data_IF_968185415130
#
_entry.id   IF_968185415130
#
_cell.length_a   1.000
_cell.length_b   1.000
_cell.length_c   1.000
_cell.angle_alpha   90.00
_cell.angle_beta   90.00
_cell.angle_gamma   90.00
#
_symmetry.space_group_name_H-M   'P 1'
#
loop_
_entity.id
_entity.type
_entity.pdbx_description
1 polymer ?
#
# COMPACT_ATOMS: atom_id res chain seq x y z
N UNK A 1 -8.98 -3.31 9.85
CA UNK A 1 -9.00 -2.76 11.15
C UNK A 1 -7.82 -3.91 11.77
N UNK A 2 -7.73 -3.72 13.11
CA UNK A 2 -6.81 -5.04 13.65
C UNK A 2 -7.18 -6.68 13.38
N UNK A 3 -6.07 -6.96 13.71
CA UNK A 3 -4.96 -7.40 14.56
C UNK A 3 -4.12 -6.53 14.17
N UNK A 4 -3.38 -5.92 15.31
CA UNK A 4 -1.62 -5.90 14.82
C UNK A 4 -1.05 -7.24 15.42
N UNK A 5 -0.32 -7.69 14.55
CA UNK A 5 0.70 -9.26 14.79
C UNK A 5 2.10 -9.06 14.08
N UNK A 6 3.08 -9.95 15.17
CA UNK A 6 4.42 -10.02 14.34
C UNK A 6 4.18 -11.16 13.27
N UNK A 7 3.35 -11.77 12.47
CA UNK A 7 3.43 -12.65 11.68
C UNK A 7 2.99 -11.85 10.16
N UNK A 8 3.36 -12.09 9.08
CA UNK A 8 2.86 -11.33 8.31
C UNK A 8 1.41 -11.46 7.89
N UNK A 9 0.49 -10.14 7.34
CA UNK A 9 -0.90 -10.92 7.20
C UNK A 9 -1.54 -9.59 6.28
N UNK A 10 -2.72 -9.79 5.40
CA UNK A 10 -3.13 -9.43 4.51
C UNK A 10 -4.90 -9.72 4.71
N UNK A 11 -5.41 -9.05 4.64
CA UNK A 11 -7.11 -9.08 4.52
C UNK A 11 -7.54 -9.45 3.19
N UNK A 12 -8.65 -9.98 2.88
CA UNK A 12 -8.76 -10.38 1.23
C UNK A 12 -10.30 -10.28 1.51
N UNK A 13 -11.32 -9.18 1.14
CA UNK A 13 -12.80 -9.24 1.33
C UNK A 13 -13.52 -9.34 0.54
N UNK A 14 -14.72 -9.41 0.77
CA UNK A 14 -15.70 -9.73 -0.10
C UNK A 14 -16.57 -8.30 0.51
N UNK A 15 -17.07 -7.23 -0.10
CA UNK A 15 -17.97 -6.11 0.44
C UNK A 15 -19.06 -5.63 -0.37
N UNK A 16 -19.54 -4.57 0.37
CA UNK A 16 -19.75 -4.09 1.44
C UNK A 16 -20.98 -4.61 2.11
N UNK A 17 -22.28 -5.31 1.92
CA UNK A 17 -23.29 -5.45 1.99
C UNK A 17 -23.25 -6.75 2.03
N UNK A 18 -24.50 -7.38 3.40
CA UNK A 18 -24.75 -8.63 3.47
C UNK A 18 -25.32 -9.27 1.67
N UNK A 19 -25.71 -8.41 1.08
CA UNK A 19 -25.81 -9.31 -0.29
C UNK A 19 -24.90 -9.78 -1.30
N UNK A 20 -23.29 -8.92 -0.83
CA UNK A 20 -22.21 -9.28 -1.58
C UNK A 20 -21.23 -10.16 -0.38
N UNK A 21 -22.04 -10.41 0.69
CA UNK A 21 -21.16 -11.34 1.44
C UNK A 21 -22.16 -12.49 1.11
N UNK A 22 -22.99 -12.87 0.36
CA UNK A 22 -23.66 -14.54 0.20
C UNK A 22 -23.30 -14.40 -1.38
N UNK A 23 -22.27 -13.74 -2.22
CA UNK A 23 -22.26 -13.75 -3.52
C UNK A 23 -21.07 -15.30 -3.16
N UNK A 24 -21.69 -16.21 -3.32
CA UNK A 24 -20.70 -17.30 -3.52
C UNK A 24 -19.32 -17.17 -4.94
N UNK A 25 -19.94 -16.69 -5.96
CA UNK A 25 -18.75 -16.24 -6.81
C UNK A 25 -17.31 -15.41 -6.66
N UNK A 26 -18.32 -14.52 -5.96
CA UNK A 26 -17.63 -13.47 -5.27
C UNK A 26 -16.36 -13.84 -4.33
N UNK A 27 -16.84 -14.65 -3.38
CA UNK A 27 -16.21 -15.67 -2.41
C UNK A 27 -15.12 -16.45 -3.01
N UNK A 28 -15.59 -17.54 -4.13
CA UNK A 28 -14.42 -18.22 -4.54
C UNK A 28 -13.79 -17.21 -5.88
N UNK A 29 -13.61 -16.37 -6.28
CA UNK A 29 -12.66 -15.54 -6.67
C UNK A 29 -11.68 -15.32 -5.86
N UNK A 30 -12.19 -14.31 -4.63
CA UNK A 30 -11.19 -14.59 -3.30
C UNK A 30 -10.37 -15.33 -3.20
N UNK A 31 -10.81 -16.63 -2.79
CA UNK A 31 -10.13 -17.87 -2.15
C UNK A 31 -8.99 -18.66 -3.41
N UNK A 32 -9.48 -18.09 -4.37
CA UNK A 32 -8.62 -18.43 -5.71
C UNK A 32 -7.34 -17.75 -6.22
N UNK A 33 -7.84 -16.50 -6.32
CA UNK A 33 -6.59 -15.02 -6.21
C UNK A 33 -5.94 -15.52 -5.07
N UNK A 34 -6.40 -15.81 -3.75
CA UNK A 34 -5.62 -15.51 -2.64
C UNK A 34 -4.76 -16.94 -2.79
N UNK A 35 -4.89 -17.79 -3.06
CA UNK A 35 -4.02 -19.26 -3.00
C UNK A 35 -3.57 -19.29 -4.52
N UNK A 36 -3.76 -18.38 -5.28
CA UNK A 36 -2.84 -18.19 -6.95
C UNK A 36 -2.00 -17.12 -6.26
N UNK A 37 -1.97 -16.08 -5.59
CA UNK A 37 -1.20 -14.87 -4.89
C UNK A 37 0.56 -15.87 -3.98
N UNK A 38 -0.24 -16.38 -3.16
CA UNK A 38 0.50 -16.85 -2.01
C UNK A 38 1.20 -18.21 -2.78
N UNK A 39 0.79 -19.19 -3.44
CA UNK A 39 1.54 -20.22 -4.68
C UNK A 39 2.82 -19.41 -5.64
N UNK A 40 2.40 -18.49 -6.19
CA UNK A 40 3.08 -17.24 -6.83
C UNK A 40 4.27 -16.19 -6.19
N UNK A 41 4.26 -16.74 -4.02
CA UNK A 41 5.09 -15.59 -3.84
C UNK A 41 6.02 -15.25 -3.70
N UNK A 42 7.36 -16.30 -3.68
CA UNK A 42 8.09 -16.67 -3.98
C UNK A 42 9.18 -16.31 -5.48
N UNK A 43 7.80 -16.05 -6.15
CA UNK A 43 8.38 -15.80 -7.92
C UNK A 43 8.55 -14.63 -8.33
N UNK A 44 7.68 -13.60 -6.86
CA UNK A 44 7.59 -12.36 -7.66
C UNK A 44 8.93 -11.19 -7.06
N UNK A 45 9.12 -10.70 -8.01
CA UNK A 45 10.38 -9.80 -7.40
C UNK A 45 9.25 -8.10 -7.54
N UNK A 46 9.11 -8.03 -5.95
CA UNK A 46 8.01 -6.89 -5.84
C UNK A 46 9.39 -5.91 -5.19
N UNK A 47 9.23 -4.62 -5.29
CA UNK A 47 9.75 -3.40 -4.66
C UNK A 47 8.79 -2.83 -3.46
N UNK A 48 9.40 -3.40 -2.33
CA UNK A 48 8.43 -2.93 -0.67
C UNK A 48 8.29 -1.66 -0.80
N UNK A 49 6.91 -0.98 -0.51
CA UNK A 49 6.65 0.16 -0.40
C UNK A 49 5.60 0.88 0.47
N UNK A 50 5.79 2.22 0.94
CA UNK A 50 4.39 2.44 1.72
C UNK A 50 3.58 3.84 1.33
N UNK A 51 2.16 3.21 1.26
CA UNK A 51 1.35 4.51 0.64
C UNK A 51 1.11 5.94 1.38
N UNK A 52 1.55 6.97 1.63
CA UNK A 52 0.54 8.20 1.83
C UNK A 52 0.10 8.94 1.12
N UNK A 53 -1.61 9.32 1.71
CA UNK A 53 -2.32 10.13 1.64
C UNK A 53 -3.60 9.55 0.48
N UNK A 54 -4.61 10.16 0.41
CA UNK A 54 -5.93 10.31 -0.54
C UNK A 54 -6.87 9.98 0.55
N UNK A 55 -8.19 9.02 -0.48
CA UNK A 55 -9.00 9.24 0.56
C UNK A 55 -8.73 7.27 1.00
N UNK A 56 -10.13 6.78 1.73
CA UNK A 56 -9.81 5.58 2.00
C UNK A 56 -9.29 3.81 1.42
N UNK A 57 -10.41 4.75 0.02
CA UNK A 57 -10.15 3.51 -0.87
C UNK A 57 -9.56 4.53 -2.08
N UNK A 58 -8.11 4.36 -2.07
CA UNK A 58 -6.88 5.35 -3.20
C UNK A 58 -6.86 4.30 -4.16
N UNK A 59 -7.64 4.47 -5.51
CA UNK A 59 -7.65 4.04 -6.68
C UNK A 59 -6.13 4.34 -6.89
N UNK A 60 -5.50 5.25 -6.35
CA UNK A 60 -4.34 5.46 -6.91
C UNK A 60 -3.43 4.29 -7.21
N UNK A 61 -3.85 3.90 -5.56
CA UNK A 61 -1.95 2.67 -5.02
C UNK A 61 -3.52 1.54 -5.52
N UNK A 62 -4.63 1.01 -5.81
CA UNK A 62 -4.68 0.08 -6.81
C UNK A 62 -4.28 0.02 -8.04
N UNK A 63 -4.03 1.03 -9.47
CA UNK A 63 -3.55 1.01 -10.16
C UNK A 63 -2.05 1.13 -9.73
N UNK A 64 -1.06 1.56 -8.99
CA UNK A 64 -0.08 1.08 -8.59
C UNK A 64 0.06 -0.28 -8.47
N UNK A 65 -0.56 -1.06 -7.53
CA UNK A 65 -0.34 -2.76 -7.19
C UNK A 65 -0.27 -3.22 -8.36
N UNK A 66 -1.48 -3.07 -9.21
CA UNK A 66 -1.80 -3.46 -10.53
C UNK A 66 -0.99 -3.43 -12.05
N UNK A 67 0.30 -2.35 -11.97
CA UNK A 67 0.66 -1.74 -12.88
C UNK A 67 2.21 -1.73 -12.75
N UNK A 68 2.30 -1.57 -11.62
CA UNK A 68 4.00 -1.20 -11.52
C UNK A 68 4.47 -2.64 -10.39
N UNK A 69 5.93 -2.58 -10.44
CA UNK A 69 6.12 -3.64 -9.70
C UNK A 69 6.68 -3.34 -8.06
N UNK A 70 6.30 -2.13 -7.59
CA UNK A 70 5.62 -1.62 -6.18
C UNK A 70 4.84 -2.28 -5.42
N UNK A 71 4.83 -2.92 -4.56
CA UNK A 71 3.85 -3.74 -3.05
C UNK A 71 4.14 -2.65 -2.54
N UNK A 72 2.67 -1.88 -2.27
CA UNK A 72 2.78 -1.28 -1.74
C UNK A 72 2.08 -1.80 -0.09
N UNK A 73 2.33 -2.06 1.00
CA UNK A 73 2.30 -2.39 2.25
C UNK A 73 1.52 -1.91 3.61
N UNK A 74 2.15 -0.85 3.77
CA UNK A 74 1.01 -0.23 4.84
C UNK A 74 0.34 0.90 3.91
N UNK A 75 -0.40 1.72 4.04
CA UNK A 75 -1.16 2.57 3.84
C UNK A 75 -1.55 3.74 4.53
N UNK A 76 -1.10 4.66 4.75
CA UNK A 76 -1.96 6.33 5.49
C UNK A 76 -2.76 6.84 5.00
N UNK A 77 -4.11 6.67 4.61
CA UNK A 77 -4.89 7.81 4.54
C UNK A 77 -4.35 9.04 4.86
N UNK A 78 -5.36 10.22 4.09
CA UNK A 78 -5.11 11.68 4.11
C UNK A 78 -5.36 11.97 5.97
N UNK A 79 -6.46 11.46 6.08
CA UNK A 79 -6.85 11.77 7.72
C UNK A 79 -6.30 11.11 8.76
N UNK A 80 -6.17 9.86 8.32
CA UNK A 80 -4.80 9.26 9.43
C UNK A 80 -3.29 9.77 9.40
N UNK A 81 -2.79 10.46 8.19
CA UNK A 81 -1.41 10.84 8.08
C UNK A 81 -1.38 12.24 9.17
N UNK A 82 -2.57 12.96 9.41
CA UNK A 82 -2.85 13.87 10.09
C UNK A 82 -2.34 14.10 11.49
N UNK A 83 -2.89 12.78 11.92
CA UNK A 83 -2.80 12.62 13.67
C UNK A 83 -1.61 11.37 13.49
N UNK A 84 -0.59 10.57 12.70
CA UNK A 84 0.21 9.45 12.96
C UNK A 84 0.89 10.05 13.88
N UNK A 85 1.63 9.44 14.87
CA UNK A 85 2.75 9.33 15.40
C UNK A 85 3.70 8.90 14.44
N UNK A 86 5.25 9.53 14.74
CA UNK A 86 6.12 9.79 13.44
C UNK A 86 6.63 7.87 13.37
N UNK A 87 6.66 7.15 15.00
CA UNK A 87 7.02 5.79 15.15
C UNK A 87 6.27 5.46 14.55
N UNK A 88 4.82 5.60 13.87
CA UNK A 88 3.61 4.68 13.24
C UNK A 88 3.94 4.62 11.97
N UNK A 89 4.63 6.21 11.94
CA UNK A 89 5.07 6.31 9.91
C UNK A 89 6.25 5.32 9.62
N UNK A 90 7.54 5.75 11.04
CA UNK A 90 8.30 4.36 10.54
C UNK A 90 8.46 2.62 10.61
N UNK A 91 6.98 2.63 11.40
CA UNK A 91 6.82 1.35 11.81
C UNK A 91 5.94 1.11 10.04
N UNK A 92 5.34 1.81 9.19
CA UNK A 92 5.11 1.97 8.07
C UNK A 92 5.81 0.88 7.41
N UNK A 93 7.36 1.58 6.96
CA UNK A 93 7.90 1.02 6.08
C UNK A 93 8.62 -0.42 6.86
N UNK A 94 9.05 -0.51 8.52
CA UNK A 94 10.12 -1.39 8.76
C UNK A 94 8.91 -2.85 9.40
N UNK A 95 7.87 -2.54 9.09
CA UNK A 95 6.63 -3.68 9.40
C UNK A 95 5.93 -4.51 8.08
N UNK A 96 7.26 -4.63 6.87
CA UNK A 96 6.88 -5.25 5.94
C UNK A 96 7.67 -6.49 5.23
N UNK A 97 6.86 -7.39 4.32
CA UNK A 97 7.17 -8.59 3.84
C UNK A 97 8.16 -8.31 2.88
N UNK A 98 9.16 -9.36 3.37
CA UNK A 98 10.81 -9.19 2.11
C UNK A 98 11.64 -7.94 2.47
N UNK A 99 11.42 -7.18 3.95
CA UNK A 99 12.22 -6.41 4.40
C UNK A 99 11.73 -4.82 4.58
N UNK A 100 12.69 -3.97 4.71
CA UNK A 100 12.17 -2.59 5.27
C UNK A 100 11.77 -2.14 3.87
N UNK A 101 10.72 -1.67 3.64
CA UNK A 101 10.03 -0.29 2.72
C UNK A 101 11.52 0.39 2.45
N UNK A 102 11.42 1.00 1.05
CA UNK A 102 12.74 2.07 1.05
C UNK A 102 11.97 3.15 0.16
N UNK A 103 10.94 3.10 -0.68
CA UNK A 103 9.90 3.71 -1.34
C UNK A 103 8.66 3.89 -0.78
N UNK A 104 8.58 5.02 -0.21
CA UNK A 104 6.98 6.25 0.24
C UNK A 104 6.74 6.77 -1.41
N UNK A 105 5.47 5.95 -1.81
CA UNK A 105 4.19 6.35 -2.90
C UNK A 105 2.94 7.22 -2.30
N UNK A 106 3.48 8.62 -2.29
CA UNK A 106 2.62 9.92 -1.88
C UNK A 106 1.53 9.98 -2.43
N UNK A 107 0.14 10.10 -2.70
CA UNK A 107 -0.74 10.98 -3.57
C UNK A 107 -0.46 12.31 -2.89
N UNK A 108 0.13 13.03 -3.50
CA UNK A 108 0.45 14.27 -3.62
C UNK A 108 -0.17 15.37 -3.51
N UNK A 109 -1.44 15.55 -3.85
CA UNK A 109 -2.73 16.25 -3.95
C UNK A 109 -4.01 15.67 -2.66
N UNK A 110 -3.70 14.52 -2.49
CA UNK A 110 -4.37 13.63 -1.13
C UNK A 110 -3.96 14.19 0.04
N UNK A 111 -2.62 15.11 -0.04
CA UNK A 111 -2.13 15.26 1.67
C UNK A 111 -2.52 16.93 1.77
N UNK A 112 -2.80 17.75 3.31
CA UNK A 112 -2.18 19.03 3.26
C UNK A 112 -0.70 19.56 2.85
N UNK A 113 -0.11 20.36 2.88
CA UNK A 113 0.53 20.87 2.67
C UNK A 113 1.87 20.89 3.64
N UNK A 114 1.37 21.14 4.98
CA UNK A 114 1.93 21.00 6.19
C UNK A 114 2.47 19.78 6.45
N UNK A 115 1.37 18.70 6.40
CA UNK A 115 1.39 17.17 6.93
C UNK A 115 2.41 16.50 5.96
N UNK A 116 2.47 17.21 4.74
CA UNK A 116 3.09 16.21 3.26
C UNK A 116 4.57 16.74 3.95
N UNK A 117 4.90 17.90 3.98
CA UNK A 117 6.21 18.45 4.03
C UNK A 117 6.58 17.93 5.32
N UNK A 118 5.99 17.78 6.96
CA UNK A 118 6.75 16.77 7.67
C UNK A 118 6.66 15.25 7.59
N UNK A 119 5.92 14.59 6.52
CA UNK A 119 6.28 13.29 6.14
C UNK A 119 7.56 13.30 5.23
N UNK A 120 8.03 14.37 4.23
CA UNK A 120 8.90 13.95 3.25
C UNK A 120 10.02 14.25 4.34
N UNK A 121 9.97 15.39 5.28
CA UNK A 121 11.21 15.57 6.15
C UNK A 121 11.54 14.16 6.67
N UNK A 122 10.58 13.15 7.37
CA UNK A 122 11.05 12.23 7.87
C UNK A 122 11.40 11.50 7.49
N UNK A 123 10.65 11.16 5.55
CA UNK A 123 11.21 10.10 4.51
C UNK A 123 12.71 10.30 3.98
N UNK A 124 13.41 11.45 4.07
CA UNK A 124 14.53 11.97 4.14
C UNK A 124 15.24 11.71 5.20
N UNK A 125 15.16 11.65 6.39
CA UNK A 125 15.47 11.30 7.45
C UNK A 125 15.80 9.59 7.44
N UNK A 126 15.16 9.02 6.81
CA UNK A 126 15.06 7.48 6.96
C UNK A 126 15.78 7.17 5.55
N UNK A 127 16.27 8.20 4.84
CA UNK A 127 16.41 7.29 3.51
C UNK A 127 15.70 6.97 2.95
N UNK A 128 14.53 7.37 2.88
CA UNK A 128 13.41 6.69 2.03
C UNK A 128 12.96 7.80 0.26
N UNK A 129 13.20 6.93 -0.17
CA UNK A 129 12.54 7.30 -2.07
C UNK A 129 11.30 7.94 -1.74
N UNK A 130 10.90 9.32 -2.11
CA UNK A 130 9.81 9.91 -2.95
C UNK A 130 9.26 10.05 -3.91
N UNK A 131 8.44 9.31 -4.48
CA UNK A 131 7.55 8.92 -5.27
C UNK A 131 6.12 9.33 -5.36
N UNK A 132 6.03 10.56 -6.08
CA UNK A 132 4.54 10.73 -6.63
C UNK A 132 3.77 9.96 -7.19
N UNK A 133 2.50 9.38 -6.71
CA UNK A 133 1.69 8.29 -7.65
C UNK A 133 1.36 8.94 -8.62
N UNK A 134 1.09 9.83 -8.88
CA UNK A 134 1.03 10.23 -10.28
C UNK A 134 1.69 10.34 -11.59
N UNK A 135 3.47 10.36 -11.22
CA UNK A 135 4.56 10.04 -11.86
C UNK A 135 4.85 8.76 -12.50
N UNK A 136 4.42 7.65 -11.47
CA UNK A 136 4.78 6.35 -10.74
C UNK A 136 3.92 5.84 -12.27
N UNK A 137 2.18 6.27 -12.62
CA UNK A 137 1.25 5.71 -12.69
C UNK A 137 1.39 6.42 -14.43
N UNK A 138 2.29 7.38 -14.56
CA UNK A 138 2.98 8.05 -16.20
C UNK A 138 3.94 6.76 -16.53
N UNK A 139 4.77 5.86 -16.19
CA UNK A 139 5.80 5.20 -16.00
C UNK A 139 6.88 4.96 -15.82
N UNK A 140 6.76 6.62 -14.73
CA UNK A 140 8.31 6.65 -14.31
C UNK A 140 8.65 5.69 -13.12
N UNK A 141 9.09 4.60 -13.04
CA UNK A 141 9.63 4.12 -11.73
C UNK A 141 9.53 2.70 -12.96
N UNK A 142 9.68 1.52 -12.26
CA UNK A 142 9.87 0.14 -12.43
C UNK A 142 8.29 -0.64 -12.57
N UNK A 143 8.10 -0.61 -14.26
CA UNK A 143 6.62 -1.32 -14.04
C UNK A 143 6.42 -2.87 -14.34
N UNK A 144 5.60 -3.69 -13.92
CA UNK A 144 5.08 -5.00 -14.04
C UNK A 144 5.12 -5.12 -15.69
N UNK A 145 5.37 -6.24 -15.86
CA UNK A 145 5.39 -7.35 -16.41
C UNK A 145 3.89 -7.44 -16.94
N UNK A 146 3.33 -7.65 -18.21
CA UNK A 146 1.99 -7.54 -18.49
C UNK A 146 1.58 -8.59 -19.69
#
# INVERSE_FOLDING_TARGET
HGPTLDVPLAFVEVGCTPREWRDAEAARIVVESSLAALSAMSEIEAIPAAGFGGPHINRHFTEVQLRTRYAIGHILRKHDSEAAPAESVRQAFTRVLGGPARVAIVDWKGLRGAVRAALVGLFEEMGVEVLRVRRVLRGEGPQAEV
#
